data_IF_592773773868
#
_entry.id   IF_592773773868
#
_cell.length_a   1.000
_cell.length_b   1.000
_cell.length_c   1.000
_cell.angle_alpha   90.00
_cell.angle_beta   90.00
_cell.angle_gamma   90.00
#
_symmetry.space_group_name_H-M   'P 1'
#
loop_
_entity.id
_entity.type
_entity.pdbx_description
1 polymer ?
#
# COMPACT_ATOMS: atom_id res chain seq x y z
N UNK A 1 -1.77 -49.59 -20.41
CA UNK A 1 -0.71 -48.83 -19.75
C UNK A 1 -0.98 -46.90 -19.77
N UNK A 2 -1.61 -46.33 -20.91
CA UNK A 2 -2.01 -45.06 -21.48
C UNK A 2 -3.34 -44.18 -19.97
N UNK A 3 -4.15 -45.14 -19.48
CA UNK A 3 -5.09 -44.64 -18.92
C UNK A 3 -4.78 -43.94 -17.49
N UNK A 4 -3.46 -44.35 -16.68
CA UNK A 4 -3.31 -44.09 -15.40
C UNK A 4 -1.95 -43.09 -15.57
N UNK A 5 -1.23 -43.09 -16.74
CA UNK A 5 -0.29 -41.80 -16.84
C UNK A 5 -1.05 -40.06 -17.07
N UNK A 6 -2.80 -40.44 -18.06
CA UNK A 6 -3.03 -39.37 -17.95
C UNK A 6 -3.77 -38.85 -16.77
N UNK A 7 -4.31 -39.95 -15.55
CA UNK A 7 -4.63 -39.19 -14.45
C UNK A 7 -3.77 -38.29 -13.45
N UNK A 8 -2.46 -39.10 -14.14
CA UNK A 8 -1.41 -38.60 -13.00
C UNK A 8 -1.21 -37.66 -13.25
N UNK A 9 -0.95 -37.00 -14.38
CA UNK A 9 -0.61 -35.50 -15.53
C UNK A 9 -1.93 -34.86 -14.99
N UNK A 10 -3.08 -35.16 -14.93
CA UNK A 10 -4.38 -34.02 -14.69
C UNK A 10 -4.33 -33.73 -12.79
N UNK A 11 -3.84 -34.90 -11.97
CA UNK A 11 -3.26 -34.74 -11.15
C UNK A 11 -2.57 -33.36 -10.69
N UNK A 12 -1.18 -33.42 -11.38
CA UNK A 12 -0.10 -32.60 -11.30
C UNK A 12 -0.32 -31.15 -11.80
N UNK A 13 -0.95 -31.04 -12.54
CA UNK A 13 -1.47 -29.80 -13.02
C UNK A 13 -2.43 -28.84 -12.32
N UNK A 14 -3.13 -29.65 -11.66
CA UNK A 14 -4.09 -29.57 -10.45
C UNK A 14 -3.50 -29.18 -8.95
N UNK A 15 -2.26 -29.39 -9.13
CA UNK A 15 -1.40 -29.18 -7.77
C UNK A 15 -0.52 -28.36 -8.03
N UNK A 16 -0.29 -27.48 -9.38
CA UNK A 16 0.59 -26.24 -9.61
C UNK A 16 -0.20 -25.01 -9.90
N UNK A 17 -1.38 -25.07 -9.67
CA UNK A 17 -2.93 -24.49 -9.79
C UNK A 17 -2.84 -23.98 -8.64
N UNK A 18 -2.47 -24.28 -7.69
CA UNK A 18 -2.76 -23.99 -5.81
C UNK A 18 -1.65 -23.35 -4.99
N UNK A 19 -0.56 -22.46 -5.52
CA UNK A 19 0.32 -22.17 -5.12
C UNK A 19 0.77 -20.74 -5.54
N UNK A 20 -0.35 -20.35 -6.14
CA UNK A 20 -0.03 -18.57 -6.63
C UNK A 20 -0.73 -17.79 -5.58
N UNK A 21 -0.82 -18.08 -4.15
CA UNK A 21 -1.23 -16.89 -3.73
C UNK A 21 -0.17 -15.58 -3.72
N UNK A 22 -0.24 -15.13 -4.93
CA UNK A 22 0.19 -13.90 -4.58
C UNK A 22 -0.18 -13.43 -3.68
N UNK A 23 0.35 -12.49 -3.17
CA UNK A 23 -0.21 -11.41 -2.40
C UNK A 23 0.28 -10.41 -3.02
N UNK A 24 -0.67 -9.89 -3.87
CA UNK A 24 -1.01 -8.42 -4.49
C UNK A 24 -1.46 -7.52 -3.17
N UNK A 25 -0.15 -6.95 -2.48
CA UNK A 25 -1.02 -5.60 -1.69
C UNK A 25 -2.01 -4.94 -1.99
N UNK A 26 -2.93 -4.03 -1.53
CA UNK A 26 -4.27 -2.99 -2.35
C UNK A 26 -3.44 -2.80 -3.61
N UNK A 27 -3.23 -2.73 -4.62
CA UNK A 27 -2.81 -1.74 -5.53
C UNK A 27 -4.09 -0.67 -5.92
N UNK A 28 -4.12 0.43 -4.72
CA UNK A 28 -5.68 1.10 -4.58
C UNK A 28 -4.08 2.18 -5.63
N UNK A 29 -4.36 2.56 -6.52
CA UNK A 29 -3.81 3.90 -7.28
C UNK A 29 -4.33 5.02 -6.87
N UNK A 30 -3.91 5.98 -6.08
CA UNK A 30 -4.94 7.56 -6.56
C UNK A 30 -4.45 8.08 -7.99
N UNK A 31 -5.48 8.19 -8.04
CA UNK A 31 -5.83 8.68 -9.36
C UNK A 31 -5.32 10.40 -9.87
N UNK A 32 -6.43 11.06 -8.86
CA UNK A 32 -5.74 12.44 -8.62
C UNK A 32 -5.85 12.90 -7.07
N UNK A 33 -5.45 13.81 -6.24
CA UNK A 33 -5.61 14.62 -5.36
C UNK A 33 -4.82 15.58 -5.10
N UNK A 34 -5.59 16.88 -4.41
CA UNK A 34 -4.21 17.77 -4.48
C UNK A 34 -4.89 18.94 -3.40
N UNK A 35 -4.16 18.88 -2.27
CA UNK A 35 -4.15 19.42 -1.21
C UNK A 35 -3.09 20.92 -1.20
N UNK A 36 -3.28 21.89 -0.72
CA UNK A 36 -2.95 23.25 -0.68
C UNK A 36 -2.80 23.95 0.78
N UNK A 37 -1.21 23.98 1.13
CA UNK A 37 -1.68 24.21 2.65
C UNK A 37 -2.34 23.57 3.36
N UNK A 38 -2.33 22.28 3.59
CA UNK A 38 -3.19 21.28 4.09
C UNK A 38 -2.03 20.93 5.15
N UNK A 39 -2.87 20.30 6.34
CA UNK A 39 -2.31 19.99 7.59
C UNK A 39 -1.97 18.29 7.37
N UNK A 40 -0.54 17.75 7.02
CA UNK A 40 0.36 16.39 7.28
C UNK A 40 -0.42 15.29 7.39
N UNK A 41 -1.22 15.87 8.52
CA UNK A 41 -2.04 14.07 9.19
C UNK A 41 -3.32 14.05 8.29
N UNK A 42 -3.73 15.34 7.94
CA UNK A 42 -5.53 15.61 6.95
C UNK A 42 -4.66 14.49 6.00
N UNK A 43 -3.58 15.17 5.38
CA UNK A 43 -3.18 14.51 3.87
C UNK A 43 -2.66 13.16 3.86
N UNK A 44 -1.93 12.87 5.28
CA UNK A 44 -1.97 11.32 5.10
C UNK A 44 -3.22 10.43 5.19
N UNK A 45 -4.06 10.92 6.18
CA UNK A 45 -5.25 10.54 6.57
C UNK A 45 -6.37 10.18 5.12
N UNK A 46 -6.38 11.39 4.48
CA UNK A 46 -7.08 11.34 3.12
C UNK A 46 -6.37 10.45 1.79
N UNK A 47 -5.04 9.76 1.94
CA UNK A 47 -4.81 8.68 1.11
C UNK A 47 -4.91 7.20 1.60
N UNK A 48 -4.78 7.65 3.19
CA UNK A 48 -4.98 6.56 3.58
C UNK A 48 -6.15 5.81 3.16
N UNK A 49 -7.48 7.25 3.82
CA UNK A 49 -9.08 6.20 3.33
C UNK A 49 -9.01 5.81 2.12
N UNK A 50 -7.96 6.24 0.89
CA UNK A 50 -8.40 5.77 -0.44
C UNK A 50 -7.72 4.66 -0.98
N UNK A 51 -6.92 4.48 0.12
CA UNK A 51 -5.86 2.46 0.24
C UNK A 51 -6.45 1.95 1.14
N UNK A 52 -7.95 2.59 1.69
CA UNK A 52 -8.36 1.04 2.83
C UNK A 52 -7.66 0.48 3.80
N UNK A 53 -6.24 1.18 4.23
CA UNK A 53 -5.24 1.47 5.18
C UNK A 53 -5.85 1.74 6.81
N UNK A 54 -4.89 0.92 7.87
CA UNK A 54 -4.93 1.67 8.81
C UNK A 54 -4.09 2.93 9.21
N UNK A 55 -4.18 3.89 9.37
CA UNK A 55 -3.16 4.94 9.70
C UNK A 55 -2.57 5.38 11.08
N UNK A 56 -1.94 5.39 11.89
CA UNK A 56 -1.18 5.82 13.19
C UNK A 56 -0.15 6.86 12.90
N UNK A 57 -0.31 8.08 13.54
CA UNK A 57 0.21 8.94 13.34
C UNK A 57 1.17 9.36 14.92
N UNK A 58 2.30 9.92 14.95
CA UNK A 58 3.01 10.27 16.48
C UNK A 58 2.11 11.81 16.66
N UNK A 59 2.29 12.31 17.80
CA UNK A 59 2.33 13.66 17.98
C UNK A 59 3.20 14.80 17.58
N UNK A 60 4.13 13.87 17.03
CA UNK A 60 5.42 14.80 16.66
C UNK A 60 4.96 15.04 14.89
N UNK A 61 4.35 14.08 14.17
CA UNK A 61 3.73 14.40 12.81
C UNK A 61 2.84 15.59 12.51
N UNK A 62 3.72 17.01 12.68
CA UNK A 62 3.34 18.41 12.46
C UNK A 62 3.31 19.67 11.45
N UNK A 63 2.29 20.50 11.17
CA UNK A 63 2.70 21.02 9.92
C UNK A 63 2.29 20.75 8.97
N UNK A 64 2.15 22.34 7.61
CA UNK A 64 1.42 22.43 6.49
C UNK A 64 2.22 21.90 5.82
N UNK A 65 1.55 21.22 4.35
CA UNK A 65 2.18 20.73 3.37
C UNK A 65 1.17 20.96 2.00
N UNK A 66 1.80 21.53 0.72
CA UNK A 66 1.15 21.13 -0.44
C UNK A 66 1.64 20.16 -1.57
N UNK A 67 0.69 19.63 -1.71
CA UNK A 67 0.81 18.04 -2.60
C UNK A 67 -0.14 18.33 -3.81
N UNK A 68 0.55 17.63 -4.83
CA UNK A 68 -0.36 17.43 -6.10
C UNK A 68 -0.14 15.80 -6.16
N UNK A 69 -1.02 15.02 -6.10
CA UNK A 69 -0.73 13.31 -6.35
C UNK A 69 -1.63 13.47 -7.61
N UNK A 70 -0.97 12.85 -8.96
CA UNK A 70 -1.34 11.50 -10.03
C UNK A 70 -0.76 11.01 -9.95
N UNK A 71 -1.63 9.72 -10.37
CA UNK A 71 -1.48 8.64 -11.07
C UNK A 71 -0.34 7.91 -10.02
N UNK A 72 -0.20 7.73 -9.05
CA UNK A 72 0.51 7.45 -8.19
C UNK A 72 -0.17 5.92 -7.04
N UNK A 73 0.67 5.57 -6.53
CA UNK A 73 0.66 4.60 -5.29
C UNK A 73 0.34 4.76 -4.16
N UNK A 74 -0.27 4.31 -3.31
CA UNK A 74 -0.39 4.41 -1.99
C UNK A 74 1.18 4.79 -1.36
N UNK A 75 1.71 3.58 -1.13
CA UNK A 75 2.88 3.45 -1.03
C UNK A 75 3.98 4.79 -1.14
N UNK A 76 3.93 4.73 -2.90
CA UNK A 76 4.94 5.81 -3.49
C UNK A 76 5.00 7.12 -2.72
N UNK A 77 3.32 7.70 -2.71
CA UNK A 77 2.83 8.65 -1.82
C UNK A 77 3.30 9.18 -0.77
N UNK A 78 3.20 8.10 0.10
CA UNK A 78 3.30 7.86 1.30
C UNK A 78 5.19 8.32 1.81
N UNK A 79 6.13 8.15 0.77
CA UNK A 79 7.52 7.87 0.99
C UNK A 79 8.23 9.26 0.84
N UNK A 80 6.91 9.88 -0.82
CA UNK A 80 7.39 11.25 -0.73
C UNK A 80 7.14 11.96 0.37
N UNK A 81 5.97 11.59 0.80
CA UNK A 81 5.60 12.95 1.89
C UNK A 81 6.05 12.96 3.27
N UNK A 82 6.35 11.62 3.04
CA UNK A 82 7.12 11.55 4.81
C UNK A 82 8.48 11.91 4.61
N UNK A 83 9.71 11.79 3.46
CA UNK A 83 10.91 11.75 2.69
C UNK A 83 10.70 13.79 2.91
N UNK A 84 10.27 14.61 2.45
CA UNK A 84 10.16 15.87 2.37
C UNK A 84 10.04 16.35 3.63
N UNK A 85 9.53 15.77 4.83
CA UNK A 85 9.25 16.40 5.76
C UNK A 85 10.24 15.60 6.97
N UNK A 86 11.51 14.58 6.82
CA UNK A 86 11.89 13.89 7.76
C UNK A 86 11.65 12.82 8.21
N UNK A 87 10.00 12.57 8.05
CA UNK A 87 9.70 11.49 8.71
C UNK A 87 9.87 10.21 8.12
N UNK A 88 9.68 9.05 8.88
CA UNK A 88 9.73 7.58 8.96
C UNK A 88 8.24 7.39 9.01
N UNK A 89 8.12 5.95 8.00
CA UNK A 89 7.07 5.35 8.40
C UNK A 89 7.08 3.18 8.48
N UNK A 90 6.13 2.80 9.07
CA UNK A 90 6.76 1.79 9.24
C UNK A 90 5.28 0.53 8.74
N UNK A 91 5.25 -0.10 8.44
CA UNK A 91 4.33 -1.36 8.13
C UNK A 91 4.05 -2.48 9.23
N UNK A 92 2.94 -2.17 10.02
CA UNK A 92 2.27 -3.74 10.48
C UNK A 92 1.05 -4.24 9.73
N UNK A 93 1.24 -5.11 9.03
CA UNK A 93 0.04 -5.50 8.24
C UNK A 93 -0.69 -4.62 7.39
N UNK A 94 -1.96 -4.60 7.85
CA UNK A 94 -2.92 -3.46 7.46
C UNK A 94 -2.66 -2.02 8.15
N UNK A 95 -1.97 -1.50 8.59
CA UNK A 95 -1.50 -0.98 10.11
C UNK A 95 -0.19 -0.12 9.03
N UNK A 96 -0.66 1.17 9.11
CA UNK A 96 0.47 1.87 8.32
C UNK A 96 0.87 2.93 9.69
N UNK A 97 2.27 3.20 10.47
CA UNK A 97 2.58 3.83 11.65
C UNK A 97 3.53 4.83 10.91
N UNK A 98 3.62 6.12 11.12
CA UNK A 98 4.00 7.34 10.47
C UNK A 98 4.56 8.12 11.69
N UNK A 99 6.09 8.35 11.76
CA UNK A 99 6.73 8.79 12.97
C UNK A 99 7.89 10.08 12.44
N UNK A 100 8.44 10.51 13.33
CA UNK A 100 9.85 10.62 13.40
C UNK A 100 11.42 9.77 12.98
N UNK A 101 11.95 9.38 12.57
CA UNK A 101 13.40 8.19 12.90
C UNK A 101 13.86 7.89 13.95
#
# INVERSE_FOLDING_TARGET
MIKIKKISFIILILVISLTAAASAGPQDKIEDMNFRNADIVDVLRAIAEVADVNLITDSQVVGNITVHLQDITFEKSLDLITKTRGLDYKWDNNTVVVAQP
#
